data_IF_292807721370
#
_entry.id   IF_292807721370
#
_cell.length_a   1.000
_cell.length_b   1.000
_cell.length_c   1.000
_cell.angle_alpha   90.00
_cell.angle_beta   90.00
_cell.angle_gamma   90.00
#
_symmetry.space_group_name_H-M   'P 1'
#
loop_
_entity.id
_entity.type
_entity.pdbx_description
1 polymer ?
#
# COMPACT_ATOMS: atom_id res chain seq x y z
N UNK A 1 16.91 21.33 -1.47
CA UNK A 1 17.03 19.71 -2.06
C UNK A 1 15.87 18.72 -1.86
N UNK A 2 16.18 18.86 -0.07
CA UNK A 2 15.29 17.46 0.59
C UNK A 2 13.38 17.75 0.63
N UNK A 3 12.90 18.98 0.28
CA UNK A 3 11.77 19.17 -0.06
C UNK A 3 11.58 18.26 -1.49
N UNK A 4 12.29 18.75 -2.50
CA UNK A 4 11.97 17.75 -3.88
C UNK A 4 12.12 17.09 -3.73
N UNK A 5 12.98 16.12 -3.41
CA UNK A 5 13.26 14.55 -3.06
C UNK A 5 11.75 13.95 -2.51
N UNK A 6 11.56 14.79 -1.18
CA UNK A 6 10.43 14.48 -0.52
C UNK A 6 9.43 14.21 -1.58
N UNK A 7 9.13 15.29 -1.81
CA UNK A 7 8.12 15.21 -3.03
C UNK A 7 7.33 14.60 -4.07
N UNK A 8 8.87 13.99 -4.20
CA UNK A 8 9.17 12.89 -5.65
C UNK A 8 8.23 11.72 -5.03
N UNK A 9 9.11 11.44 -3.72
CA UNK A 9 9.18 10.16 -3.25
C UNK A 9 7.47 9.64 -2.87
N UNK A 10 6.92 10.81 -2.25
CA UNK A 10 4.63 10.27 -2.28
C UNK A 10 4.36 10.42 -3.36
N UNK A 11 4.86 11.26 -4.50
CA UNK A 11 3.93 11.53 -5.66
C UNK A 11 4.33 10.07 -6.29
N UNK A 12 5.15 9.41 -6.18
CA UNK A 12 5.65 8.28 -7.04
C UNK A 12 4.96 7.33 -6.35
N UNK A 13 5.11 7.07 -5.15
CA UNK A 13 4.38 6.20 -4.18
C UNK A 13 2.55 6.37 -4.32
N UNK A 14 2.11 7.75 -4.73
CA UNK A 14 0.85 7.33 -5.16
C UNK A 14 0.59 6.80 -6.18
N UNK A 15 1.26 6.92 -7.01
CA UNK A 15 1.26 6.50 -9.04
C UNK A 15 1.48 5.21 -8.77
N UNK A 16 2.45 4.16 -7.67
CA UNK A 16 2.83 2.74 -7.70
C UNK A 16 1.08 2.36 -6.81
N UNK A 17 1.04 3.11 -5.84
CA UNK A 17 -0.34 2.64 -5.24
C UNK A 17 -1.28 2.94 -6.18
N UNK A 18 -1.72 3.26 -6.81
CA UNK A 18 -2.63 3.73 -8.16
C UNK A 18 -2.50 2.24 -8.73
N UNK A 19 -1.29 1.82 -9.65
CA UNK A 19 -1.22 0.56 -10.22
C UNK A 19 -1.59 -0.52 -9.01
N UNK A 20 -1.02 -0.91 -7.75
CA UNK A 20 -1.44 -1.96 -6.89
C UNK A 20 -3.00 -1.80 -6.76
N UNK A 21 -3.60 -0.71 -6.56
CA UNK A 21 -5.25 -0.97 -6.39
C UNK A 21 -5.51 -1.55 -7.79
N UNK A 22 -5.04 -1.17 -9.02
CA UNK A 22 -5.74 -1.63 -11.14
C UNK A 22 -5.55 -2.84 -10.46
N UNK A 23 -4.04 -3.22 -10.14
CA UNK A 23 -4.01 -4.92 -10.06
C UNK A 23 -4.99 -5.46 -8.99
N UNK A 24 -5.75 -5.38 -7.59
CA UNK A 24 -6.29 -5.76 -6.52
C UNK A 24 -7.97 -5.64 -7.25
N UNK A 25 -7.93 -5.22 -8.19
CA UNK A 25 -10.10 -4.38 -8.01
C UNK A 25 -9.76 -5.31 -9.84
N UNK A 26 -8.55 -5.84 -10.44
CA UNK A 26 -8.70 -6.90 -11.84
C UNK A 26 -8.41 -8.15 -11.55
N UNK A 27 -7.31 -8.61 -10.66
CA UNK A 27 -7.05 -9.85 -10.30
C UNK A 27 -7.61 -10.88 -9.46
N UNK A 28 -8.26 -9.81 -8.16
CA UNK A 28 -8.60 -9.98 -6.99
C UNK A 28 -6.79 -10.36 -6.17
N UNK A 29 -5.78 -9.72 -6.44
CA UNK A 29 -4.31 -10.17 -5.69
C UNK A 29 -3.88 -9.29 -5.44
N UNK A 30 -3.92 -8.47 -3.86
CA UNK A 30 -3.32 -7.88 -3.60
C UNK A 30 -1.42 -7.85 -3.44
N UNK A 31 -1.03 -7.14 -4.34
CA UNK A 31 0.31 -7.24 -4.88
C UNK A 31 1.29 -6.48 -4.38
N UNK A 32 0.89 -5.41 -3.10
CA UNK A 32 1.36 -4.10 -2.57
C UNK A 32 2.24 -5.40 -1.13
N UNK A 33 3.14 -4.25 -1.09
CA UNK A 33 4.46 -5.15 0.28
C UNK A 33 3.54 -5.90 1.06
N UNK A 34 2.48 -5.32 1.50
CA UNK A 34 1.26 -4.97 2.75
C UNK A 34 0.70 -6.42 2.19
N UNK A 35 0.45 -6.51 1.25
CA UNK A 35 -0.58 -8.11 0.59
C UNK A 35 0.30 -8.97 0.31
N UNK A 36 1.29 -8.95 0.04
CA UNK A 36 2.49 -9.71 -0.38
C UNK A 36 2.76 -10.23 1.12
N UNK A 37 3.43 -9.64 2.30
CA UNK A 37 3.39 -10.12 3.01
C UNK A 37 2.24 -10.43 4.21
N UNK A 38 1.10 -10.47 3.89
CA UNK A 38 -0.54 -11.16 4.39
C UNK A 38 -0.11 -12.51 3.71
N UNK A 39 0.03 -12.67 2.50
CA UNK A 39 0.13 -14.12 1.61
C UNK A 39 1.04 -14.77 1.98
N UNK A 40 2.27 -14.77 2.06
CA UNK A 40 3.38 -15.25 2.73
C UNK A 40 3.33 -15.51 4.17
N UNK A 41 2.69 -14.36 5.07
CA UNK A 41 2.43 -14.92 6.57
C UNK A 41 1.11 -15.88 6.53
N UNK A 42 -0.14 -15.92 5.68
CA UNK A 42 -1.01 -16.94 5.90
C UNK A 42 -0.43 -18.20 5.15
N UNK A 43 0.55 -18.08 4.12
CA UNK A 43 0.90 -19.55 3.51
C UNK A 43 2.00 -20.20 4.44
N UNK A 44 2.38 -19.65 5.84
CA UNK A 44 3.22 -20.21 6.37
C UNK A 44 2.02 -20.87 7.88
N UNK A 45 0.54 -20.15 8.27
CA UNK A 45 -0.14 -20.18 8.92
C UNK A 45 -0.07 -22.31 9.55
N UNK A 46 -0.35 -22.87 8.89
CA UNK A 46 -0.33 -24.24 8.91
C UNK A 46 1.32 -24.74 9.69
N UNK A 47 2.18 -24.04 9.81
CA UNK A 47 3.43 -24.55 10.65
C UNK A 47 3.50 -23.51 11.59
N UNK A 48 2.78 -23.12 12.37
CA UNK A 48 2.81 -22.26 13.29
C UNK A 48 2.50 -23.09 14.33
N UNK A 49 2.67 -23.71 15.60
CA UNK A 49 3.03 -23.95 16.72
C UNK A 49 2.14 -22.46 17.89
N UNK A 50 1.18 -23.29 18.96
CA UNK A 50 0.83 -22.74 19.45
C UNK A 50 1.77 -21.37 19.98
N UNK A 51 2.46 -21.60 20.18
CA UNK A 51 3.76 -20.92 21.27
C UNK A 51 4.13 -19.34 19.98
N UNK A 52 3.98 -19.51 18.91
CA UNK A 52 4.19 -18.77 17.53
C UNK A 52 3.14 -18.31 17.04
N UNK A 53 1.87 -18.51 17.60
CA UNK A 53 0.61 -17.81 17.20
C UNK A 53 0.45 -16.04 17.64
N UNK A 54 1.27 -15.97 18.62
CA UNK A 54 1.27 -14.82 18.94
C UNK A 54 1.88 -13.41 17.82
N UNK A 55 2.77 -14.21 17.41
CA UNK A 55 4.03 -13.13 16.90
C UNK A 55 3.38 -13.19 15.57
N UNK A 56 2.39 -13.95 14.82
CA UNK A 56 2.03 -14.28 13.64
C UNK A 56 0.46 -13.60 13.60
N UNK A 57 -0.35 -13.50 14.69
CA UNK A 57 -1.51 -12.59 15.23
C UNK A 57 -0.42 -11.01 14.87
N UNK A 58 0.72 -10.93 15.39
CA UNK A 58 0.96 -9.42 15.53
C UNK A 58 1.35 -8.72 13.98
N UNK A 59 2.72 -10.09 13.42
CA UNK A 59 2.86 -9.62 12.25
C UNK A 59 1.56 -9.51 11.17
N UNK A 60 0.26 -10.19 11.38
CA UNK A 60 -0.57 -9.85 10.50
C UNK A 60 -1.71 -8.46 10.82
N UNK A 61 -1.45 -8.14 11.92
CA UNK A 61 -2.18 -6.80 12.66
C UNK A 61 -0.74 -5.20 12.04
N UNK A 62 0.63 -5.56 12.42
CA UNK A 62 1.15 -4.82 11.61
C UNK A 62 1.57 -4.88 10.23
N UNK A 63 0.85 -5.70 9.42
CA UNK A 63 0.95 -5.60 7.75
C UNK A 63 -0.54 -5.30 7.11
N UNK A 64 -1.39 -5.09 8.47
CA UNK A 64 -2.76 -4.35 8.07
C UNK A 64 -2.52 -2.69 8.18
N UNK A 65 -2.06 -2.35 9.14
CA UNK A 65 -1.46 -1.05 9.41
C UNK A 65 -0.43 -0.51 8.84
N UNK A 66 0.21 -1.36 7.98
CA UNK A 66 1.45 -0.06 7.03
C UNK A 66 0.49 0.75 6.08
N UNK A 67 -0.48 0.20 5.41
CA UNK A 67 -1.43 1.24 4.37
C UNK A 67 -1.51 2.26 5.20
N UNK A 68 -2.11 2.02 6.45
CA UNK A 68 -2.38 3.79 7.25
C UNK A 68 -1.83 4.45 7.29
N UNK A 69 -0.47 3.45 8.43
CA UNK A 69 0.78 4.93 8.79
C UNK A 69 1.05 5.13 8.02
N UNK A 70 1.55 4.48 6.56
CA UNK A 70 1.88 5.12 5.43
C UNK A 70 0.84 6.68 5.21
N UNK A 71 -0.43 6.42 4.55
CA UNK A 71 -1.07 7.61 4.80
C UNK A 71 -1.33 8.37 5.40
N UNK A 72 -1.31 8.23 7.12
CA UNK A 72 -1.11 9.43 7.90
C UNK A 72 0.41 10.33 8.10
N UNK A 73 1.49 9.26 7.70
CA UNK A 73 2.72 9.75 7.62
C UNK A 73 2.94 11.22 6.61
N UNK A 74 2.08 11.04 4.99
CA UNK A 74 1.51 11.89 4.41
C UNK A 74 1.30 13.05 5.15
N UNK A 75 -0.16 13.29 5.57
CA UNK A 75 -0.88 13.94 6.37
C UNK A 75 0.20 14.35 7.06
N UNK A 76 0.77 13.89 8.08
CA UNK A 76 1.74 14.40 9.05
C UNK A 76 2.65 15.09 8.62
N UNK A 77 3.59 14.79 7.70
CA UNK A 77 4.87 16.16 6.74
C UNK A 77 4.25 16.76 5.55
N UNK A 78 2.92 16.72 4.96
CA UNK A 78 3.05 17.61 4.11
C UNK A 78 1.17 18.07 4.30
N UNK A 79 0.81 17.94 5.36
CA UNK A 79 -0.78 18.70 6.04
C UNK A 79 -1.76 17.88 4.72
N UNK A 80 -3.08 18.73 5.12
CA UNK A 80 -4.47 18.11 4.16
C UNK A 80 -4.23 18.38 2.57
N UNK A 81 -3.21 19.20 2.22
CA UNK A 81 -2.90 19.39 1.20
C UNK A 81 -2.53 18.71 -0.09
N UNK A 82 -1.09 17.69 0.68
CA UNK A 82 -0.02 16.96 0.34
C UNK A 82 -1.18 15.65 0.45
N UNK A 83 -1.75 15.65 1.28
CA UNK A 83 -3.11 14.27 1.31
C UNK A 83 -3.84 14.03 0.24
N UNK A 84 -4.48 15.49 -0.38
CA UNK A 84 -5.84 15.50 -0.94
C UNK A 84 -4.47 15.03 -2.69
N UNK A 85 -3.05 15.91 -2.89
CA UNK A 85 -2.54 15.87 -3.76
C UNK A 85 -2.13 13.96 -3.90
N UNK A 86 -1.85 13.69 -3.17
CA UNK A 86 -1.66 12.27 -2.81
C UNK A 86 -2.83 11.38 -3.60
N UNK A 87 -4.00 11.17 -2.82
CA UNK A 87 -5.48 11.09 -3.37
C UNK A 87 -5.53 11.08 -4.59
N UNK A 88 -5.47 12.46 -5.15
CA UNK A 88 -5.84 13.04 -6.50
C UNK A 88 -4.94 12.00 -7.76
N UNK A 89 -3.45 12.24 -7.59
CA UNK A 89 -2.69 11.39 -8.25
C UNK A 89 -2.61 9.27 -8.40
N UNK A 90 -3.21 9.25 -6.67
CA UNK A 90 -3.43 7.44 -6.81
C UNK A 90 -4.63 7.08 -7.88
N UNK A 91 -5.61 8.09 -7.60
CA UNK A 91 -6.95 7.71 -8.39
C UNK A 91 -6.67 7.86 -9.75
N UNK A 92 -5.72 9.33 -10.34
CA UNK A 92 -5.77 9.20 -11.60
C UNK A 92 -4.38 8.10 -12.42
N UNK A 93 -3.64 7.93 -11.35
CA UNK A 93 -2.70 6.65 -11.55
C UNK A 93 -3.85 5.47 -12.04
N UNK A 94 -4.54 4.77 -11.09
CA UNK A 94 -5.63 3.93 -10.61
C UNK A 94 -6.44 3.55 -12.31
N UNK A 95 -7.03 5.12 -12.52
CA UNK A 95 -8.05 4.95 -13.84
C UNK A 95 -7.25 4.67 -15.68
N UNK A 96 -5.84 5.57 -15.10
CA UNK A 96 -4.51 5.08 -16.05
C UNK A 96 -4.23 3.98 -16.34
N UNK A 97 -3.95 3.41 -15.45
CA UNK A 97 -3.57 1.89 -15.38
C UNK A 97 -4.65 0.93 -16.07
N UNK A 98 -6.18 1.30 -15.26
CA UNK A 98 -7.17 0.61 -15.63
C UNK A 98 -7.60 0.86 -16.97
N UNK A 99 -6.83 2.42 -17.70
CA UNK A 99 -7.71 2.88 -19.14
C UNK A 99 -6.59 1.55 -19.84
N UNK A 100 -5.67 1.65 -19.68
CA UNK A 100 -4.39 0.86 -20.62
C UNK A 100 -4.63 -0.77 -20.36
N UNK A 101 -4.88 -1.31 -19.37
CA UNK A 101 -4.85 -2.87 -19.35
C UNK A 101 -6.21 -3.10 -20.17
N UNK A 102 -7.16 -2.43 -20.96
CA UNK A 102 -8.35 -2.57 -21.39
C UNK A 102 -7.94 -2.56 -22.93
N UNK A 103 -6.98 -1.90 -23.39
CA UNK A 103 -6.57 -2.03 -24.64
C UNK A 103 -5.09 -3.31 -24.74
#
# INVERSE_FOLDING_TARGET
MDEVKRTHSWIFGAFVGGLFYAILTRTGIDISPSGIGLTILRAFEPYVIEQSRIVFNIGEIVLYAIPVISLLAIWYHHGRNGFIAYVIVMILSYAFFLYFWKV
#
